data_IF_399503712404
#
_entry.id   IF_399503712404
#
_cell.length_a   1.000
_cell.length_b   1.000
_cell.length_c   1.000
_cell.angle_alpha   90.00
_cell.angle_beta   90.00
_cell.angle_gamma   90.00
#
_symmetry.space_group_name_H-M   'P 1'
#
loop_
_entity.id
_entity.type
_entity.pdbx_description
1 polymer ?
#
# COMPACT_ATOMS: atom_id res chain seq x y z
N UNK A 1 26.82 -45.63 -26.65
CA UNK A 1 25.41 -45.95 -26.66
C UNK A 1 25.09 -45.02 -25.24
N UNK A 2 25.24 -45.68 -24.24
CA UNK A 2 24.63 -45.09 -22.82
C UNK A 2 24.76 -43.40 -22.86
N UNK A 3 25.43 -42.86 -23.21
CA UNK A 3 25.65 -40.78 -22.86
C UNK A 3 24.50 -40.65 -24.35
N UNK A 4 24.20 -41.28 -25.35
CA UNK A 4 22.94 -40.95 -26.46
C UNK A 4 21.89 -41.27 -25.85
N UNK A 5 21.27 -42.43 -25.30
CA UNK A 5 20.23 -42.44 -24.37
C UNK A 5 19.91 -41.25 -23.58
N UNK A 6 21.13 -41.21 -22.33
CA UNK A 6 20.96 -40.32 -21.38
C UNK A 6 20.88 -38.85 -21.91
N UNK A 7 20.89 -38.26 -23.10
CA UNK A 7 20.73 -36.85 -24.21
C UNK A 7 19.60 -36.73 -24.53
N UNK A 8 18.68 -38.21 -25.10
CA UNK A 8 17.41 -38.68 -25.68
C UNK A 8 16.56 -37.76 -24.44
N UNK A 9 16.90 -38.65 -23.63
CA UNK A 9 15.85 -38.84 -21.82
C UNK A 9 15.68 -37.40 -21.23
N UNK A 10 16.88 -36.62 -21.26
CA UNK A 10 17.12 -35.29 -20.85
C UNK A 10 15.93 -34.64 -22.06
N UNK A 11 16.23 -34.69 -22.94
CA UNK A 11 15.63 -34.18 -24.08
C UNK A 11 14.45 -33.94 -24.30
N UNK A 12 13.91 -35.13 -24.23
CA UNK A 12 12.10 -35.31 -23.49
C UNK A 12 11.92 -35.32 -22.60
N UNK A 13 12.38 -34.91 -21.40
CA UNK A 13 12.01 -34.23 -19.67
C UNK A 13 11.79 -33.15 -20.32
N UNK A 14 12.35 -32.35 -20.67
CA UNK A 14 12.44 -30.56 -21.24
C UNK A 14 11.29 -30.25 -21.85
N UNK A 15 10.66 -31.11 -22.75
CA UNK A 15 9.99 -30.34 -23.70
C UNK A 15 8.68 -30.52 -23.26
N UNK A 16 8.39 -31.73 -22.02
CA UNK A 16 7.19 -31.66 -21.44
C UNK A 16 6.63 -30.49 -20.70
N UNK A 17 7.92 -29.91 -19.74
CA UNK A 17 7.47 -29.02 -18.80
C UNK A 17 7.28 -27.44 -19.29
N UNK A 18 7.41 -27.18 -20.48
CA UNK A 18 7.20 -26.20 -21.46
C UNK A 18 6.24 -25.59 -22.23
N UNK A 19 5.34 -27.05 -21.76
CA UNK A 19 4.21 -26.97 -23.11
C UNK A 19 3.28 -27.31 -21.80
N UNK A 20 3.71 -27.61 -20.51
CA UNK A 20 2.80 -27.20 -19.50
C UNK A 20 2.73 -26.27 -18.61
N UNK A 21 3.83 -25.31 -19.02
CA UNK A 21 3.43 -23.95 -18.29
C UNK A 21 2.64 -22.85 -19.43
N UNK A 22 2.89 -23.49 -20.54
CA UNK A 22 2.11 -22.26 -21.53
C UNK A 22 0.82 -22.60 -21.79
N UNK A 23 0.49 -23.90 -21.71
CA UNK A 23 -1.08 -24.07 -21.38
C UNK A 23 -2.00 -23.86 -20.30
N UNK A 24 -1.12 -23.13 -19.35
CA UNK A 24 -1.59 -23.08 -18.22
C UNK A 24 -1.98 -21.38 -18.11
N UNK A 25 -0.85 -20.42 -19.17
CA UNK A 25 -0.80 -19.23 -18.66
C UNK A 25 -2.04 -18.72 -20.20
N UNK A 26 -2.05 -19.25 -20.91
CA UNK A 26 -3.27 -19.44 -22.10
C UNK A 26 -4.55 -19.66 -21.52
N UNK A 27 -5.08 -20.83 -20.51
CA UNK A 27 -6.00 -20.93 -19.75
C UNK A 27 -6.34 -20.10 -18.57
N UNK A 28 -5.36 -19.37 -17.76
CA UNK A 28 -5.58 -18.36 -16.83
C UNK A 28 -6.04 -17.31 -17.66
N UNK A 29 -5.38 -16.79 -18.66
CA UNK A 29 -5.59 -15.37 -19.23
C UNK A 29 -6.80 -15.74 -20.28
N UNK A 30 -7.11 -16.94 -21.49
CA UNK A 30 -8.31 -16.76 -21.83
C UNK A 30 -9.71 -17.69 -21.01
N UNK A 31 -9.50 -18.63 -20.43
CA UNK A 31 -10.73 -19.17 -19.76
C UNK A 31 -10.71 -19.03 -18.68
N UNK A 32 -10.15 -18.96 -17.26
CA UNK A 32 -10.48 -18.59 -15.95
C UNK A 32 -11.36 -18.18 -15.56
N UNK A 33 -11.84 -16.69 -16.19
CA UNK A 33 -13.02 -15.98 -16.44
C UNK A 33 -14.07 -16.11 -16.54
N UNK A 34 -14.50 -17.92 -16.83
CA UNK A 34 -15.71 -18.12 -17.48
C UNK A 34 -15.56 -19.58 -16.49
N UNK A 35 -14.99 -20.21 -16.77
CA UNK A 35 -14.59 -21.48 -16.28
C UNK A 35 -13.84 -21.94 -14.97
N UNK A 36 -13.63 -22.94 -14.53
CA UNK A 36 -13.42 -23.32 -13.45
C UNK A 36 -12.61 -24.75 -13.56
N UNK A 37 -11.28 -25.26 -12.90
CA UNK A 37 -11.06 -26.45 -13.27
C UNK A 37 -11.11 -27.09 -11.72
N UNK A 38 -12.08 -27.79 -11.20
CA UNK A 38 -12.85 -28.40 -9.99
C UNK A 38 -13.15 -27.27 -9.41
N UNK A 39 -14.04 -27.79 -8.64
CA UNK A 39 -15.63 -26.45 -8.14
C UNK A 39 -16.56 -26.22 -8.31
N UNK A 40 -17.10 -26.92 -9.49
CA UNK A 40 -18.32 -27.22 -10.20
C UNK A 40 -18.61 -25.68 -11.02
N UNK A 41 -19.65 -25.48 -11.38
CA UNK A 41 -20.30 -24.53 -12.49
C UNK A 41 -20.03 -23.39 -11.89
N UNK A 42 -19.79 -21.93 -12.73
CA UNK A 42 -19.18 -20.93 -13.03
C UNK A 42 -20.18 -20.22 -13.87
N UNK A 43 -19.37 -19.69 -14.79
CA UNK A 43 -19.84 -19.00 -16.13
C UNK A 43 -20.49 -20.31 -17.18
N UNK A 44 -19.57 -20.99 -17.06
CA UNK A 44 -19.56 -22.12 -18.45
C UNK A 44 -19.55 -23.64 -17.11
N UNK A 45 -19.60 -24.46 -18.19
CA UNK A 45 -19.70 -25.84 -17.48
C UNK A 45 -18.44 -26.06 -16.49
N UNK A 46 -18.53 -27.04 -15.74
CA UNK A 46 -16.92 -27.88 -15.05
C UNK A 46 -16.32 -28.50 -16.08
N UNK A 47 -14.78 -27.95 -16.22
CA UNK A 47 -13.91 -28.69 -17.20
C UNK A 47 -13.30 -30.05 -16.56
N UNK A 48 -13.06 -30.03 -15.16
CA UNK A 48 -12.80 -31.20 -14.40
C UNK A 48 -13.13 -32.53 -15.53
N UNK A 49 -12.23 -33.18 -15.76
CA UNK A 49 -12.68 -34.43 -16.59
C UNK A 49 -12.84 -34.13 -18.23
N UNK A 50 -13.29 -33.29 -18.60
CA UNK A 50 -13.93 -32.82 -20.17
C UNK A 50 -13.30 -33.73 -21.25
N UNK A 51 -11.98 -34.14 -20.93
CA UNK A 51 -11.24 -34.60 -22.13
C UNK A 51 -11.47 -36.10 -22.18
N UNK A 52 -12.04 -36.63 -20.86
CA UNK A 52 -12.68 -38.43 -20.79
C UNK A 52 -14.51 -38.21 -21.42
N UNK A 53 -15.02 -36.76 -21.17
CA UNK A 53 -16.41 -37.11 -21.58
C UNK A 53 -16.77 -36.29 -22.99
N UNK A 54 -15.39 -36.41 -23.66
CA UNK A 54 -15.24 -35.47 -25.42
C UNK A 54 -14.18 -35.81 -25.92
N UNK A 55 -14.55 -36.18 -27.19
CA UNK A 55 -13.23 -36.30 -28.41
C UNK A 55 -12.63 -34.65 -28.29
N UNK A 56 -11.05 -34.93 -28.55
CA UNK A 56 -10.23 -33.71 -28.58
C UNK A 56 -10.65 -33.06 -29.83
N UNK A 57 -11.28 -33.26 -30.78
CA UNK A 57 -11.11 -32.82 -32.07
C UNK A 57 -12.45 -31.74 -31.94
N UNK A 58 -13.50 -32.72 -31.09
CA UNK A 58 -14.96 -31.54 -31.19
C UNK A 58 -14.43 -30.57 -30.26
N UNK A 59 -13.86 -31.03 -28.85
CA UNK A 59 -13.24 -29.67 -27.96
C UNK A 59 -12.40 -28.78 -28.49
N UNK A 60 -11.66 -29.16 -29.51
CA UNK A 60 -10.64 -27.95 -30.38
C UNK A 60 -11.79 -27.14 -31.05
N UNK A 61 -12.65 -27.54 -32.08
CA UNK A 61 -13.44 -27.16 -32.87
C UNK A 61 -14.42 -26.09 -31.58
N UNK A 62 -14.73 -26.64 -30.42
CA UNK A 62 -15.79 -25.56 -29.70
C UNK A 62 -14.97 -24.53 -29.08
N UNK A 63 -14.09 -24.96 -28.88
CA UNK A 63 -12.96 -23.96 -27.98
C UNK A 63 -12.82 -22.67 -29.37
N UNK A 64 -12.57 -23.48 -30.62
CA UNK A 64 -12.02 -22.24 -31.82
C UNK A 64 -13.49 -21.37 -31.86
N UNK A 65 -14.67 -22.05 -32.12
CA UNK A 65 -15.76 -20.69 -31.75
C UNK A 65 -17.49 -21.98 -31.44
N UNK A 66 -17.38 -21.97 -30.95
CA UNK A 66 -18.83 -22.41 -30.00
C UNK A 66 -20.00 -21.95 -30.81
N UNK A 67 -19.95 -20.76 -31.41
CA UNK A 67 -21.35 -19.82 -32.02
C UNK A 67 -21.51 -21.06 -33.69
N UNK A 68 -20.06 -20.94 -34.22
CA UNK A 68 -20.54 -21.51 -35.58
C UNK A 68 -21.18 -23.63 -35.44
N UNK A 69 -20.93 -24.51 -34.44
CA UNK A 69 -21.32 -25.34 -34.12
C UNK A 69 -22.60 -24.92 -33.53
N UNK A 70 -22.98 -24.02 -33.43
CA UNK A 70 -24.54 -24.07 -32.48
C UNK A 70 -25.42 -23.84 -33.79
N UNK A 71 -25.00 -22.66 -34.79
CA UNK A 71 -25.41 -22.07 -35.66
C UNK A 71 -25.45 -24.02 -37.28
N UNK A 72 -24.17 -24.57 -37.44
CA UNK A 72 -24.08 -25.97 -37.92
C UNK A 72 -25.38 -26.50 -37.30
N UNK A 73 -25.94 -26.66 -36.37
CA UNK A 73 -26.96 -27.44 -35.76
C UNK A 73 -26.53 -28.83 -34.78
N UNK A 74 -25.37 -28.56 -34.37
CA UNK A 74 -24.75 -29.55 -34.06
C UNK A 74 -25.88 -29.58 -32.23
N UNK A 75 -26.21 -30.71 -31.90
CA UNK A 75 -27.03 -31.20 -30.95
C UNK A 75 -26.54 -30.76 -29.38
N UNK A 76 -25.31 -30.93 -29.33
CA UNK A 76 -24.57 -31.19 -28.06
C UNK A 76 -23.91 -29.63 -27.83
N UNK A 77 -23.50 -28.78 -28.80
CA UNK A 77 -23.28 -26.99 -28.64
C UNK A 77 -24.84 -26.37 -28.16
N UNK A 78 -25.66 -26.81 -29.05
CA UNK A 78 -27.19 -26.25 -28.93
C UNK A 78 -27.57 -26.29 -26.84
N UNK A 79 -27.26 -27.74 -26.44
CA UNK A 79 -27.84 -28.10 -25.31
C UNK A 79 -26.83 -27.27 -24.57
N UNK A 80 -25.17 -27.51 -24.70
CA UNK A 80 -24.81 -26.62 -23.71
C UNK A 80 -25.00 -25.07 -23.46
N UNK A 81 -25.34 -24.84 -24.96
CA UNK A 81 -25.74 -23.21 -24.60
C UNK A 81 -27.23 -23.05 -23.96
N UNK A 82 -27.91 -23.84 -24.41
CA UNK A 82 -29.07 -24.27 -23.69
C UNK A 82 -29.54 -24.01 -21.67
N UNK A 83 -28.42 -24.97 -21.86
CA UNK A 83 -27.88 -25.14 -20.45
C UNK A 83 -27.06 -24.20 -19.36
N UNK A 84 -26.14 -23.39 -20.34
CA UNK A 84 -25.50 -22.08 -19.49
C UNK A 84 -26.09 -20.69 -20.26
N UNK A 85 -27.31 -20.43 -19.97
CA UNK A 85 -27.92 -19.27 -19.85
C UNK A 85 -28.10 -18.65 -21.12
N UNK A 86 -27.66 -18.97 -22.10
CA UNK A 86 -27.44 -18.55 -23.69
C UNK A 86 -26.31 -17.96 -24.19
N UNK A 87 -25.23 -17.81 -23.02
CA UNK A 87 -24.10 -16.83 -23.46
C UNK A 87 -23.58 -17.87 -24.49
N UNK A 88 -22.76 -17.41 -25.46
CA UNK A 88 -22.09 -18.15 -26.22
C UNK A 88 -20.84 -17.83 -25.77
N UNK A 89 -19.75 -19.04 -25.92
CA UNK A 89 -18.23 -18.48 -25.60
C UNK A 89 -17.51 -17.85 -26.57
N UNK A 90 -16.99 -17.16 -26.41
CA UNK A 90 -15.80 -16.16 -27.31
C UNK A 90 -15.14 -17.17 -28.37
N UNK A 91 -15.10 -16.52 -29.33
CA UNK A 91 -14.46 -17.24 -30.61
C UNK A 91 -13.22 -16.58 -30.66
N UNK A 92 -12.34 -18.02 -30.36
CA UNK A 92 -10.95 -17.91 -30.30
C UNK A 92 -10.19 -17.92 -31.54
N UNK A 93 -10.14 -17.57 -32.34
CA UNK A 93 -9.87 -17.64 -33.81
C UNK A 93 -8.58 -16.98 -34.25
N UNK A 94 -8.38 -16.65 -33.08
CA UNK A 94 -6.69 -15.88 -32.98
C UNK A 94 -5.89 -16.55 -32.68
N UNK A 95 -6.58 -17.96 -31.98
CA UNK A 95 -5.44 -19.19 -31.16
C UNK A 95 -5.11 -19.83 -32.00
N UNK A 96 -3.66 -20.60 -32.56
CA UNK A 96 -3.39 -21.94 -33.42
C UNK A 96 -3.98 -22.83 -32.83
N UNK A 97 -4.40 -23.76 -33.42
CA UNK A 97 -4.53 -25.84 -32.99
C UNK A 97 -3.43 -25.85 -31.97
N UNK A 98 -2.32 -25.82 -32.05
CA UNK A 98 -1.11 -26.08 -30.74
C UNK A 98 -1.86 -25.36 -29.50
N UNK A 99 -2.28 -24.61 -29.42
CA UNK A 99 -2.04 -23.50 -28.08
C UNK A 99 -3.46 -23.82 -27.84
N UNK A 100 -4.28 -24.13 -28.55
CA UNK A 100 -5.68 -24.48 -27.95
C UNK A 100 -5.36 -26.25 -27.14
N UNK A 101 -4.62 -26.58 -28.25
CA UNK A 101 -3.98 -28.28 -27.89
C UNK A 101 -3.44 -28.03 -26.00
N UNK A 102 -2.32 -27.60 -25.90
CA UNK A 102 -2.10 -26.95 -24.43
C UNK A 102 -2.91 -26.66 -23.85
N UNK A 103 -4.03 -25.71 -23.95
CA UNK A 103 -4.84 -25.74 -23.15
C UNK A 103 -6.00 -26.88 -22.67
N UNK A 104 -5.61 -27.65 -23.55
CA UNK A 104 -6.62 -28.91 -23.32
C UNK A 104 -5.63 -29.64 -22.40
N UNK A 105 -4.41 -30.10 -23.08
CA UNK A 105 -3.21 -30.74 -21.88
C UNK A 105 -3.20 -30.19 -20.49
N UNK A 106 -3.41 -29.09 -20.91
CA UNK A 106 -3.44 -28.56 -19.14
C UNK A 106 -4.39 -28.62 -18.09
N UNK A 107 -5.42 -28.89 -18.96
CA UNK A 107 -6.99 -29.43 -18.12
C UNK A 107 -6.93 -30.62 -18.05
N UNK A 108 -6.63 -31.55 -19.31
CA UNK A 108 -6.12 -32.85 -18.78
C UNK A 108 -5.35 -33.48 -17.59
N UNK A 109 -3.88 -32.50 -17.68
CA UNK A 109 -3.25 -33.10 -16.44
C UNK A 109 -3.13 -31.82 -15.31
N UNK A 110 -4.72 -31.10 -15.34
CA UNK A 110 -4.85 -30.70 -14.02
C UNK A 110 -5.25 -31.54 -12.94
N UNK A 111 -3.98 -31.31 -12.29
CA UNK A 111 -4.22 -31.36 -10.26
C UNK A 111 -5.23 -30.26 -9.48
N UNK A 112 -6.02 -30.87 -8.81
CA UNK A 112 -6.15 -29.62 -7.59
C UNK A 112 -4.74 -29.33 -6.73
N UNK A 113 -4.90 -27.82 -6.62
CA UNK A 113 -3.76 -27.35 -5.77
C UNK A 113 -4.02 -28.06 -4.56
N UNK A 114 -2.56 -28.77 -4.29
CA UNK A 114 -3.22 -29.56 -2.91
C UNK A 114 -3.00 -28.14 -1.98
N UNK A 115 -3.97 -27.89 -1.31
CA UNK A 115 -3.94 -27.02 0.68
C UNK A 115 -2.05 -27.55 0.74
N UNK A 116 -1.63 -26.76 0.91
CA UNK A 116 -0.23 -27.49 1.43
C UNK A 116 -0.89 -27.94 2.72
N UNK A 117 -0.77 -28.77 3.41
CA UNK A 117 -0.84 -28.71 4.96
C UNK A 117 0.25 -28.06 5.34
N UNK A 118 0.04 -27.16 5.85
CA UNK A 118 0.82 -26.41 6.44
C UNK A 118 1.14 -26.58 8.05
N UNK A 119 2.30 -27.39 7.66
CA UNK A 119 2.71 -28.15 8.61
C UNK A 119 4.06 -27.32 9.61
N UNK A 120 3.38 -26.13 9.90
CA UNK A 120 4.28 -25.24 10.51
C UNK A 120 5.13 -25.69 12.15
N UNK A 121 6.36 -25.10 12.10
CA UNK A 121 6.30 -25.41 13.43
C UNK A 121 6.29 -23.88 14.10
N UNK A 122 5.70 -24.24 15.13
CA UNK A 122 5.19 -23.10 15.57
C UNK A 122 6.40 -22.26 16.70
N UNK A 123 7.13 -23.08 16.53
CA UNK A 123 8.68 -22.56 17.36
C UNK A 123 9.60 -22.13 16.97
N UNK A 124 9.22 -22.34 15.48
CA UNK A 124 10.24 -21.40 14.00
C UNK A 124 10.51 -19.58 14.59
N UNK A 125 11.62 -19.64 15.28
CA UNK A 125 12.09 -17.47 15.33
C UNK A 125 12.89 -17.45 14.10
N UNK A 126 13.30 -17.49 13.29
CA UNK A 126 14.59 -17.57 12.34
C UNK A 126 14.14 -18.36 11.03
N UNK A 127 15.29 -18.00 10.55
CA UNK A 127 14.98 -18.57 8.64
C UNK A 127 13.78 -18.49 7.83
N UNK A 128 13.20 -17.03 7.94
CA UNK A 128 11.97 -16.80 7.02
C UNK A 128 12.65 -16.48 5.82
N UNK A 129 11.99 -16.87 4.56
CA UNK A 129 12.50 -15.89 3.69
C UNK A 129 11.32 -14.53 3.41
N UNK A 130 12.13 -13.85 2.41
CA UNK A 130 11.80 -12.70 2.10
C UNK A 130 10.14 -12.59 1.94
N UNK A 131 10.03 -13.07 1.48
CA UNK A 131 8.13 -13.40 0.89
C UNK A 131 7.50 -13.06 2.18
N UNK A 132 7.50 -14.39 3.12
CA UNK A 132 6.96 -14.57 4.22
C UNK A 132 7.11 -13.58 5.31
N UNK A 133 7.95 -12.45 5.26
CA UNK A 133 8.37 -11.46 5.84
C UNK A 133 7.52 -10.58 5.57
N UNK A 134 7.68 -10.07 4.36
CA UNK A 134 6.78 -9.08 3.51
C UNK A 134 5.19 -9.13 3.61
N UNK A 135 4.79 -10.32 3.71
CA UNK A 135 3.24 -11.10 4.03
C UNK A 135 2.82 -11.08 4.87
N UNK A 136 3.62 -11.38 6.02
CA UNK A 136 3.18 -10.93 7.73
C UNK A 136 3.25 -9.39 7.88
N UNK A 137 4.29 -8.40 6.98
CA UNK A 137 4.54 -6.97 7.40
C UNK A 137 3.33 -6.77 6.84
N UNK A 138 2.50 -6.84 5.91
CA UNK A 138 1.73 -6.08 4.95
C UNK A 138 0.21 -6.55 5.96
N UNK A 139 0.49 -7.58 6.99
CA UNK A 139 -0.99 -8.35 7.35
C UNK A 139 -1.07 -7.56 8.79
N UNK A 140 0.03 -7.00 9.23
CA UNK A 140 0.34 -6.25 10.76
C UNK A 140 0.11 -5.53 10.67
N UNK A 141 0.32 -4.23 9.16
CA UNK A 141 0.20 -2.63 9.14
C UNK A 141 -1.82 -2.96 8.02
N UNK A 142 -2.37 -3.85 8.02
CA UNK A 142 -3.83 -4.23 7.21
C UNK A 142 -4.11 -3.75 6.30
N UNK A 143 -2.84 -3.89 5.31
CA UNK A 143 -2.66 -3.75 4.03
C UNK A 143 -3.30 -5.30 3.21
N UNK A 144 -3.88 -6.14 4.00
CA UNK A 144 -3.51 -7.38 2.49
C UNK A 144 -4.85 -7.47 4.14
N UNK A 145 -6.54 -7.96 3.25
CA UNK A 145 -7.52 -9.02 3.99
C UNK A 145 -7.02 -10.22 4.84
N UNK A 146 -7.47 -10.51 5.70
CA UNK A 146 -7.28 -12.20 6.29
C UNK A 146 -8.23 -13.22 5.71
N UNK A 147 -8.08 -14.14 5.65
CA UNK A 147 -8.59 -15.20 5.04
C UNK A 147 -10.08 -15.37 5.26
N UNK A 148 -10.32 -15.34 6.65
CA UNK A 148 -11.73 -15.37 7.16
C UNK A 148 -12.43 -14.31 7.46
N UNK A 149 -11.84 -12.79 6.58
CA UNK A 149 -12.24 -11.65 6.36
C UNK A 149 -11.77 -10.49 7.40
N UNK A 150 -11.78 -9.23 6.93
CA UNK A 150 -11.69 -8.34 7.33
C UNK A 150 -9.96 -7.82 7.16
N UNK A 151 -9.99 -6.56 7.31
CA UNK A 151 -8.52 -5.76 6.80
C UNK A 151 -7.59 -4.87 7.96
N UNK A 152 -7.97 -5.84 9.44
CA UNK A 152 -7.60 -5.50 10.37
C UNK A 152 -6.13 -5.15 10.67
N UNK A 153 -5.96 -4.02 11.06
CA UNK A 153 -4.53 -3.11 11.50
C UNK A 153 -4.03 -3.18 12.80
N UNK A 154 -2.83 -4.23 13.14
CA UNK A 154 -2.74 -4.83 14.10
C UNK A 154 -1.88 -3.40 14.57
N UNK A 155 -1.18 -2.35 13.90
CA UNK A 155 -0.62 -1.09 14.47
C UNK A 155 -1.53 0.05 15.09
N UNK A 156 -2.97 -0.23 14.74
CA UNK A 156 -3.76 0.43 15.49
C UNK A 156 -3.81 0.27 17.37
N UNK A 157 -3.34 -0.57 17.56
CA UNK A 157 -3.08 -1.52 19.05
C UNK A 157 -1.69 -1.11 19.20
N UNK A 158 -0.89 -1.56 18.66
CA UNK A 158 0.80 -2.22 18.67
C UNK A 158 1.39 -1.66 17.45
N UNK A 159 1.91 -0.56 18.26
CA UNK A 159 1.90 0.96 17.80
C UNK A 159 3.71 0.86 17.35
N UNK A 160 3.87 0.41 15.64
CA UNK A 160 5.35 0.98 15.34
C UNK A 160 6.34 1.71 15.49
N UNK A 161 5.55 2.52 16.01
CA UNK A 161 6.88 4.23 16.10
C UNK A 161 6.53 4.97 17.47
N UNK A 162 7.47 5.39 18.06
CA UNK A 162 7.27 6.14 19.71
C UNK A 162 5.92 6.92 19.16
N UNK A 163 4.86 7.02 20.47
CA UNK A 163 4.17 8.20 20.63
C UNK A 163 4.13 8.55 22.00
N UNK A 164 3.68 9.69 22.73
CA UNK A 164 3.81 10.65 23.17
C UNK A 164 2.21 10.18 24.14
N UNK A 165 1.39 9.66 23.28
CA UNK A 165 -0.03 9.32 24.12
C UNK A 165 -0.12 7.92 25.06
N UNK A 166 -0.26 7.98 25.83
CA UNK A 166 -0.58 6.80 26.89
C UNK A 166 -1.55 5.81 26.34
N UNK A 167 -0.69 4.79 26.01
CA UNK A 167 -1.27 3.67 24.98
C UNK A 167 -0.93 2.27 26.35
N UNK A 168 -1.55 1.67 27.21
CA UNK A 168 -1.47 0.32 27.84
C UNK A 168 -0.95 -0.48 27.37
N UNK A 169 -1.14 -1.11 25.79
CA UNK A 169 -0.92 -1.80 25.30
C UNK A 169 0.66 -2.26 24.91
N UNK A 170 1.21 -2.86 24.54
CA UNK A 170 2.65 -3.19 24.57
C UNK A 170 2.76 -2.69 22.61
N UNK A 171 4.07 -2.36 22.48
CA UNK A 171 4.28 -1.99 21.20
C UNK A 171 4.71 -3.13 20.22
N UNK A 172 4.90 -2.84 18.85
CA UNK A 172 5.07 -4.20 17.91
C UNK A 172 6.06 -4.52 18.60
N UNK A 173 7.29 -4.06 18.34
CA UNK A 173 8.98 -3.94 18.93
C UNK A 173 8.34 -5.08 19.99
N UNK A 174 8.03 -4.31 21.60
CA UNK A 174 7.77 -4.98 23.08
C UNK A 174 7.16 -6.78 22.50
N UNK A 175 6.22 -6.54 21.44
CA UNK A 175 5.87 -8.15 20.74
C UNK A 175 7.04 -9.12 20.12
N UNK A 176 7.60 -8.06 19.51
CA UNK A 176 8.98 -8.89 18.61
C UNK A 176 9.66 -9.18 19.50
N UNK A 177 10.43 -8.73 20.26
CA UNK A 177 11.41 -8.91 21.46
C UNK A 177 10.89 -10.25 22.12
N UNK A 178 9.74 -10.59 22.78
CA UNK A 178 8.88 -10.86 23.42
C UNK A 178 8.84 -12.16 22.62
N UNK A 179 8.15 -12.48 21.24
CA UNK A 179 8.22 -13.25 20.44
C UNK A 179 9.82 -13.93 20.46
N UNK A 180 10.76 -13.50 19.85
CA UNK A 180 12.23 -14.17 19.72
C UNK A 180 13.03 -14.53 20.92
N UNK A 181 12.80 -14.64 22.20
CA UNK A 181 13.32 -14.55 23.27
C UNK A 181 12.65 -15.78 23.52
N UNK A 182 14.07 -16.83 24.09
CA UNK A 182 13.93 -17.97 24.29
C UNK A 182 12.65 -18.72 25.06
N UNK A 183 12.58 -18.11 25.79
CA UNK A 183 11.39 -18.48 26.94
C UNK A 183 10.48 -17.61 26.81
N UNK A 184 10.40 -17.31 25.44
CA UNK A 184 9.19 -15.51 25.00
C UNK A 184 7.78 -16.31 24.91
N UNK A 185 7.01 -15.25 24.29
CA UNK A 185 6.06 -15.20 23.97
C UNK A 185 5.98 -16.19 22.83
N UNK A 186 4.40 -17.55 23.13
CA UNK A 186 4.26 -18.28 22.16
C UNK A 186 2.90 -17.30 21.72
N UNK A 187 3.35 -16.69 20.28
CA UNK A 187 2.21 -15.86 19.44
C UNK A 187 0.78 -16.96 18.79
N UNK A 188 1.44 -18.43 18.26
CA UNK A 188 0.11 -18.95 17.93
C UNK A 188 -0.96 -19.41 19.20
N UNK A 189 -0.52 -19.52 20.52
CA UNK A 189 -0.95 -19.63 21.98
C UNK A 189 -2.33 -17.95 21.89
N UNK A 190 -1.14 -16.67 21.63
CA UNK A 190 -1.95 -15.29 22.28
C UNK A 190 -2.49 -15.18 20.88
N UNK A 191 -2.54 -15.61 20.02
CA UNK A 191 -3.41 -15.41 18.90
C UNK A 191 -4.62 -16.44 18.50
N UNK A 192 -4.31 -17.35 19.84
CA UNK A 192 -5.44 -18.45 19.02
C UNK A 192 -6.20 -18.78 20.38
N UNK A 193 -5.92 -18.42 21.70
CA UNK A 193 -6.24 -18.70 22.68
C UNK A 193 -5.74 -17.90 23.91
N UNK A 194 -6.84 -16.38 23.51
CA UNK A 194 -5.81 -15.64 24.13
C UNK A 194 -6.52 -15.79 25.57
N UNK A 195 -5.31 -15.14 26.58
CA UNK A 195 -4.95 -15.98 28.23
C UNK A 195 -5.81 -14.91 28.81
N UNK A 196 -6.48 -13.69 28.17
CA UNK A 196 -7.27 -12.84 28.96
C UNK A 196 -8.71 -12.48 28.66
N UNK A 197 -9.93 -12.08 29.24
CA UNK A 197 -10.79 -11.20 28.76
C UNK A 197 -11.05 -9.93 27.93
N UNK A 198 -9.78 -9.25 28.06
CA UNK A 198 -9.70 -8.21 27.46
C UNK A 198 -8.89 -8.82 26.27
N UNK A 199 -8.16 -9.42 26.29
CA UNK A 199 -7.58 -9.87 24.58
C UNK A 199 -8.32 -10.63 23.75
N UNK A 200 -9.26 -11.45 24.76
CA UNK A 200 -10.07 -12.05 23.57
C UNK A 200 -11.33 -10.90 23.24
N UNK A 201 -11.97 -9.92 24.14
CA UNK A 201 -12.57 -8.99 23.01
C UNK A 201 -12.25 -8.54 22.38
N UNK A 202 -10.56 -7.54 22.68
CA UNK A 202 -10.19 -6.86 21.61
C UNK A 202 -9.97 -7.64 20.27
N UNK A 203 -9.88 -8.80 20.34
CA UNK A 203 -9.07 -10.00 19.30
C UNK A 203 -10.62 -10.72 18.69
N UNK A 204 -11.83 -10.57 19.02
CA UNK A 204 -12.97 -11.47 19.10
C UNK A 204 -13.55 -11.20 17.65
N UNK A 205 -12.86 -10.13 17.09
CA UNK A 205 -12.91 -10.01 15.25
C UNK A 205 -12.06 -10.45 14.53
N UNK A 206 -11.01 -11.27 14.73
CA UNK A 206 -9.69 -11.49 14.43
C UNK A 206 -9.63 -13.42 14.22
N UNK A 207 -9.94 -13.73 13.47
CA UNK A 207 -9.76 -15.37 12.83
C UNK A 207 -9.10 -15.31 12.27
N UNK A 208 -7.64 -15.44 12.64
CA UNK A 208 -6.53 -16.09 12.19
C UNK A 208 -6.41 -17.26 11.61
N UNK A 209 -5.44 -17.72 10.24
CA UNK A 209 -5.58 -18.87 9.91
C UNK A 209 -4.30 -19.21 10.88
N UNK A 210 -3.63 -20.68 10.75
CA UNK A 210 -2.29 -20.94 11.53
C UNK A 210 -1.10 -20.51 10.19
N UNK A 211 -1.30 -20.02 9.03
CA UNK A 211 -0.56 -19.41 8.10
C UNK A 211 -0.40 -17.92 8.02
N UNK A 212 -1.81 -17.48 8.45
CA UNK A 212 -1.62 -15.80 8.47
C UNK A 212 -0.92 -15.73 9.85
N UNK A 213 -0.81 -16.13 11.02
CA UNK A 213 -0.30 -16.24 12.60
C UNK A 213 1.34 -16.63 11.92
N UNK A 214 1.65 -17.43 11.25
CA UNK A 214 2.83 -17.77 10.82
C UNK A 214 3.61 -16.81 10.05
N UNK A 215 2.76 -16.02 9.32
CA UNK A 215 3.27 -14.78 8.53
C UNK A 215 3.77 -13.84 8.71
N UNK A 216 2.87 -13.50 10.07
CA UNK A 216 3.05 -12.01 11.28
C UNK A 216 3.92 -12.61 11.93
N UNK A 217 4.30 -13.96 12.38
CA UNK A 217 5.76 -14.26 13.12
C UNK A 217 6.70 -13.88 12.37
N UNK A 218 6.83 -14.14 10.91
CA UNK A 218 8.16 -13.76 10.31
C UNK A 218 8.54 -11.97 9.92
N UNK A 219 7.48 -11.66 9.83
CA UNK A 219 7.74 -10.13 10.47
C UNK A 219 8.18 -9.72 11.70
N UNK A 220 7.45 -10.27 12.90
CA UNK A 220 7.91 -10.01 14.13
C UNK A 220 9.39 -10.18 14.56
N UNK A 221 9.44 -11.47 13.92
CA UNK A 221 11.22 -11.54 13.78
C UNK A 221 12.47 -10.75 13.07
N UNK A 222 11.89 -10.51 12.34
CA UNK A 222 12.79 -9.57 11.41
C UNK A 222 12.85 -8.09 12.34
N UNK A 223 11.16 -7.84 12.70
CA UNK A 223 11.13 -5.92 13.33
C UNK A 223 11.81 -6.33 14.69
N UNK A 224 12.41 -7.78 14.96
CA UNK A 224 12.84 -7.63 16.32
C UNK A 224 14.67 -7.01 15.97
N UNK A 225 15.43 -7.35 15.09
CA UNK A 225 16.22 -7.14 14.25
C UNK A 225 16.54 -5.61 14.24
N UNK A 226 15.74 -5.06 13.56
CA UNK A 226 15.11 -3.15 13.52
C UNK A 226 16.07 -2.59 14.82
N UNK A 227 16.75 -1.71 14.61
CA UNK A 227 17.36 -1.16 15.89
C UNK A 227 15.77 0.02 15.88
N UNK A 228 15.09 -0.04 16.76
CA UNK A 228 14.17 1.02 17.20
C UNK A 228 14.80 1.58 18.98
N UNK A 229 14.71 2.46 18.67
CA UNK A 229 15.06 3.29 19.47
C UNK A 229 13.35 3.06 20.95
N UNK A 230 14.10 2.46 22.01
CA UNK A 230 13.27 1.93 22.85
C UNK A 230 11.95 2.79 23.16
N UNK A 231 10.62 2.38 22.83
CA UNK A 231 9.72 2.38 22.94
C UNK A 231 9.01 3.31 24.42
N UNK A 232 9.78 4.75 24.89
CA UNK A 232 8.97 4.79 26.02
C UNK A 232 7.70 5.42 26.13
N UNK A 233 6.94 4.50 26.49
CA UNK A 233 5.48 4.25 27.24
C UNK A 233 5.18 5.59 27.96
N UNK A 234 6.35 6.21 28.69
CA UNK A 234 5.72 7.38 29.59
C UNK A 234 5.29 8.84 29.15
N UNK A 235 4.48 9.01 29.57
CA UNK A 235 4.19 10.33 28.53
C UNK A 235 4.52 11.92 29.68
N UNK A 236 6.10 12.15 29.69
CA UNK A 236 7.21 12.87 30.05
C UNK A 236 5.90 14.39 30.48
N UNK A 237 5.45 14.77 29.12
CA UNK A 237 4.55 16.23 29.40
C UNK A 237 3.54 15.93 30.45
N UNK A 238 2.73 14.88 30.49
CA UNK A 238 1.41 14.90 31.15
C UNK A 238 1.97 14.74 32.62
N UNK A 239 3.18 13.89 32.79
CA UNK A 239 3.61 13.36 34.32
C UNK A 239 4.59 14.62 35.12
N UNK A 240 5.09 15.46 34.00
CA UNK A 240 5.71 16.72 34.50
C UNK A 240 4.48 17.32 35.11
N UNK A 241 3.73 17.81 34.14
CA UNK A 241 2.59 18.45 34.10
C UNK A 241 2.04 18.12 35.96
N UNK A 242 1.54 17.14 36.24
CA UNK A 242 0.97 16.48 37.47
C UNK A 242 1.88 16.49 38.19
N UNK A 243 3.12 16.57 37.96
CA UNK A 243 4.00 16.64 39.04
C UNK A 243 4.06 18.28 39.82
N UNK A 244 4.14 18.96 38.77
CA UNK A 244 4.15 20.11 39.42
C UNK A 244 3.08 20.60 40.22
N UNK A 245 2.03 20.42 38.97
CA UNK A 245 0.58 20.49 39.92
C UNK A 245 0.24 20.12 41.16
N UNK A 246 0.84 19.16 41.92
CA UNK A 246 0.98 18.99 42.90
C UNK A 246 2.05 19.89 43.85
N UNK A 247 3.20 19.90 43.40
CA UNK A 247 3.76 20.82 44.04
C UNK A 247 3.87 21.95 44.38
N UNK A 248 2.90 22.37 43.64
CA UNK A 248 2.67 24.04 43.61
C UNK A 248 1.34 23.86 44.43
N UNK A 249 0.38 22.95 44.28
CA UNK A 249 -0.99 23.11 45.09
C UNK A 249 -0.14 22.70 47.32
N UNK A 250 0.94 21.67 47.40
CA UNK A 250 1.18 21.81 48.67
C UNK A 250 2.14 22.67 48.87
N UNK A 251 2.80 23.71 47.99
CA UNK A 251 3.89 24.60 48.74
C UNK A 251 2.52 25.86 48.60
N UNK A 252 1.53 26.32 48.07
CA UNK A 252 0.04 26.65 48.77
C UNK A 252 -0.81 26.73 49.68
N UNK A 253 -0.45 25.59 50.25
CA UNK A 253 -1.59 24.53 50.88
C UNK A 253 -0.87 25.17 52.94
N UNK A 254 0.92 24.81 52.13
CA UNK A 254 1.81 25.43 53.71
C UNK A 254 1.91 26.50 53.76
N UNK A 255 2.01 27.65 52.75
CA UNK A 255 2.14 28.66 52.74
C UNK A 255 1.00 29.29 52.85
N UNK A 256 -0.50 28.66 53.20
CA UNK A 256 -1.72 29.82 53.98
C UNK A 256 -2.06 28.49 55.19
N UNK A 257 -1.57 27.43 55.16
CA UNK A 257 -2.32 26.98 56.64
C UNK A 257 -1.62 26.26 57.67
N UNK A 258 -0.56 25.76 56.66
CA UNK A 258 0.37 24.44 57.74
C UNK A 258 0.97 25.31 58.08
N UNK A 259 2.01 26.03 57.32
CA UNK A 259 3.62 26.88 57.91
C UNK A 259 4.77 26.03 57.95
N UNK A 260 4.53 25.17 58.11
CA UNK A 260 6.42 24.31 58.07
C UNK A 260 6.89 24.39 57.70
N UNK A 261 7.29 24.84 56.68
CA UNK A 261 8.53 25.29 56.34
C UNK A 261 8.17 26.87 56.70
N UNK A 262 9.82 27.07 57.21
CA UNK A 262 10.15 28.46 57.71
C UNK A 262 10.63 29.35 56.86
N UNK A 263 10.81 29.10 55.14
CA UNK A 263 11.43 30.01 54.29
C UNK A 263 10.32 29.83 53.12
N UNK A 264 9.89 31.12 53.33
CA UNK A 264 8.83 31.68 52.27
C UNK A 264 9.28 31.49 50.83
N UNK A 265 10.46 31.94 51.15
CA UNK A 265 11.43 31.93 49.28
C UNK A 265 11.30 30.79 48.71
N UNK A 266 11.21 29.87 49.23
CA UNK A 266 11.34 28.28 49.27
C UNK A 266 10.31 27.85 47.96
N UNK A 267 8.58 28.34 48.59
CA UNK A 267 7.50 28.37 48.00
C UNK A 267 7.15 29.00 46.68
N UNK A 268 7.93 30.33 46.77
CA UNK A 268 7.57 31.35 45.57
C UNK A 268 8.79 30.25 44.44
N UNK A 269 9.79 29.91 44.49
CA UNK A 269 10.74 29.43 43.93
C UNK A 269 10.04 28.04 43.17
N UNK A 270 9.24 27.54 44.29
CA UNK A 270 8.46 25.66 43.40
C UNK A 270 7.27 26.46 42.79
N UNK A 271 6.65 27.70 42.90
CA UNK A 271 5.07 28.28 42.43
C UNK A 271 6.12 29.04 41.05
N UNK A 272 6.94 29.52 40.96
CA UNK A 272 7.57 30.30 39.94
C UNK A 272 8.26 28.84 38.94
N UNK A 273 8.68 28.10 39.43
CA UNK A 273 8.99 27.11 38.38
C UNK A 273 7.46 26.40 38.03
N UNK A 274 7.02 25.66 38.67
CA UNK A 274 5.90 24.89 38.31
C UNK A 274 5.11 25.66 37.02
N UNK A 275 4.77 27.15 37.71
CA UNK A 275 4.17 28.09 36.25
C UNK A 275 5.00 28.37 35.05
N UNK A 276 6.37 28.49 34.94
CA UNK A 276 7.40 28.08 33.87
C UNK A 276 7.07 27.12 32.91
N UNK A 277 6.91 25.80 33.66
CA UNK A 277 7.05 24.49 33.86
C UNK A 277 5.42 24.08 32.69
N UNK A 278 4.38 24.58 33.34
CA UNK A 278 3.25 24.66 33.00
C UNK A 278 2.76 25.60 31.80
N UNK A 279 3.17 27.15 31.77
CA UNK A 279 3.56 27.61 30.85
C UNK A 279 4.26 27.13 29.16
N UNK A 280 5.46 26.69 29.66
CA UNK A 280 6.19 26.11 28.48
C UNK A 280 5.25 24.61 27.65
N UNK A 281 4.32 23.72 28.70
CA UNK A 281 3.45 22.76 28.37
C UNK A 281 3.31 23.26 27.25
N UNK A 282 2.05 24.43 28.29
CA UNK A 282 0.96 25.01 27.52
C UNK A 282 1.18 25.69 25.83
N UNK A 283 2.35 25.94 25.79
CA UNK A 283 2.56 26.59 24.94
C UNK A 283 3.23 25.51 23.76
N UNK A 284 3.32 24.74 24.43
CA UNK A 284 3.93 23.56 23.19
C UNK A 284 2.36 23.13 22.37
N UNK A 285 1.55 22.77 23.47
CA UNK A 285 0.54 21.91 23.23
C UNK A 285 -0.01 22.91 22.30
N UNK A 286 -0.40 24.71 22.51
CA UNK A 286 -1.16 25.32 21.99
C UNK A 286 0.19 25.46 20.28
N UNK A 287 1.16 25.06 19.97
CA UNK A 287 1.75 25.68 18.97
C UNK A 287 1.31 23.87 17.72
N UNK A 288 1.22 23.14 18.83
CA UNK A 288 0.76 21.26 18.17
C UNK A 288 -0.64 21.79 17.53
N UNK A 289 -1.32 22.27 18.29
CA UNK A 289 -2.46 22.71 17.65
C UNK A 289 -2.77 22.74 16.25
N UNK A 290 -3.65 22.32 15.74
CA UNK A 290 -4.18 22.37 13.82
C UNK A 290 -2.86 21.88 13.03
N UNK A 291 -1.86 20.92 14.25
CA UNK A 291 -1.02 20.07 13.33
C UNK A 291 -1.27 18.88 13.04
N UNK A 292 -1.44 18.78 11.79
CA UNK A 292 -1.72 17.12 11.15
C UNK A 292 -0.38 16.65 11.17
N UNK A 293 0.78 16.44 11.29
CA UNK A 293 2.39 16.05 11.50
C UNK A 293 1.94 14.13 11.76
N UNK A 294 2.40 13.22 10.59
CA UNK A 294 2.22 12.06 10.87
C UNK A 294 0.56 11.61 10.74
N UNK A 295 0.19 12.30 10.55
CA UNK A 295 -1.71 11.99 10.35
C UNK A 295 -1.78 11.04 8.75
N UNK A 296 -2.51 10.16 9.03
CA UNK A 296 -2.39 8.47 8.43
C UNK A 296 -3.52 8.05 8.17
N UNK A 297 -4.59 9.00 7.68
CA UNK A 297 -6.01 7.83 7.54
C UNK A 297 -6.05 6.75 6.49
N UNK A 298 -6.89 5.75 7.40
CA UNK A 298 -7.01 4.88 6.59
C UNK A 298 -7.85 5.12 4.92
N UNK A 299 -7.23 4.83 3.99
CA UNK A 299 -7.91 4.76 2.60
C UNK A 299 -8.72 3.66 2.06
N UNK A 300 -9.69 4.26 0.89
CA UNK A 300 -10.69 3.17 0.40
C UNK A 300 -10.29 2.41 -0.52
N UNK A 301 -8.52 2.33 -0.67
CA UNK A 301 -8.31 1.26 -1.21
C UNK A 301 -7.14 1.45 -1.08
N UNK A 302 -6.08 0.27 -0.18
CA UNK A 302 -4.62 -0.26 0.25
C UNK A 302 -3.47 0.64 -0.43
N UNK A 303 -3.22 1.54 -1.25
CA UNK A 303 -2.65 1.80 -2.16
C UNK A 303 -0.93 2.01 -1.72
N UNK A 304 -0.10 1.25 -2.10
CA UNK A 304 1.31 1.32 -1.43
C UNK A 304 2.37 2.26 -2.33
N UNK A 305 2.48 3.51 -2.05
CA UNK A 305 3.75 4.08 -2.24
C UNK A 305 4.99 3.19 -2.91
N UNK A 306 5.67 2.59 -1.17
CA UNK A 306 6.62 1.90 -1.53
C UNK A 306 6.64 0.92 -2.56
N UNK A 307 5.94 0.33 -3.12
CA UNK A 307 5.97 -0.84 -3.83
C UNK A 307 5.77 -0.03 -5.18
N UNK A 308 5.07 1.23 -5.77
CA UNK A 308 5.29 1.31 -7.06
C UNK A 308 6.49 2.58 -7.36
N UNK A 309 6.92 3.69 -6.37
CA UNK A 309 7.91 4.06 -6.52
C UNK A 309 9.19 3.52 -6.27
N UNK A 310 9.24 2.61 -4.53
CA UNK A 310 10.84 2.11 -4.15
C UNK A 310 10.71 1.12 -4.92
N UNK A 311 10.16 0.08 -5.07
CA UNK A 311 10.33 -1.42 -5.71
C UNK A 311 10.52 -0.77 -7.53
N UNK A 312 9.22 -0.74 -8.09
CA UNK A 312 9.30 -0.59 -9.15
C UNK A 312 9.44 0.38 -10.17
N UNK A 313 10.36 1.35 -9.51
CA UNK A 313 10.94 2.65 -9.74
C UNK A 313 9.79 2.88 -10.88
N UNK A 314 8.81 3.85 -10.38
CA UNK A 314 7.84 4.48 -11.09
C UNK A 314 8.05 5.88 -10.87
N UNK A 315 8.14 6.84 -11.62
CA UNK A 315 8.24 8.25 -11.39
C UNK A 315 7.49 9.05 -10.65
N UNK A 316 7.66 9.77 -10.07
CA UNK A 316 6.31 10.49 -9.53
C UNK A 316 5.36 11.54 -10.11
N UNK A 317 5.54 11.97 -11.53
CA UNK A 317 5.05 12.44 -12.30
C UNK A 317 4.21 11.36 -13.48
N UNK A 318 4.74 10.41 -13.44
CA UNK A 318 3.59 9.36 -13.92
C UNK A 318 2.35 9.61 -13.71
N UNK A 319 2.21 9.48 -12.51
CA UNK A 319 0.92 9.24 -11.78
C UNK A 319 0.58 10.89 -11.47
N UNK A 320 1.03 11.54 -10.92
CA UNK A 320 0.94 13.13 -10.51
C UNK A 320 1.56 14.08 -11.48
N UNK A 321 0.80 13.70 -12.73
CA UNK A 321 1.30 14.15 -14.12
C UNK A 321 1.06 15.98 -14.35
N UNK A 322 0.16 16.68 -13.32
CA UNK A 322 -0.27 17.83 -13.79
C UNK A 322 1.06 18.67 -12.57
N UNK A 323 1.48 18.07 -11.73
CA UNK A 323 2.38 18.66 -11.02
C UNK A 323 3.13 19.91 -11.52
N UNK A 324 3.62 20.04 -12.47
CA UNK A 324 4.70 20.99 -13.10
C UNK A 324 4.17 21.96 -13.66
N UNK A 325 2.71 21.81 -14.12
CA UNK A 325 1.61 22.98 -14.87
C UNK A 325 0.46 23.54 -13.87
N UNK A 326 0.16 22.67 -12.84
CA UNK A 326 -1.28 23.22 -12.13
C UNK A 326 -1.00 23.46 -11.19
N UNK A 327 -1.89 24.18 -10.03
CA UNK A 327 -1.79 24.62 -8.40
C UNK A 327 -1.90 23.02 -7.75
N UNK A 328 -2.76 22.60 -8.29
CA UNK A 328 -2.58 21.14 -7.42
C UNK A 328 -1.62 19.93 -8.51
N UNK A 329 -1.24 18.77 -7.79
CA UNK A 329 -0.49 18.04 -8.19
C UNK A 329 -1.34 16.91 -8.67
N UNK A 330 -2.80 17.17 -8.63
CA UNK A 330 -4.03 16.01 -8.45
C UNK A 330 -3.63 14.46 -8.25
N UNK A 331 -5.02 13.87 -8.13
CA UNK A 331 -5.72 12.44 -8.00
C UNK A 331 -5.49 11.91 -9.73
N UNK A 332 -4.46 10.73 -9.36
CA UNK A 332 -4.63 10.41 -10.88
C UNK A 332 -5.95 9.66 -10.56
N UNK A 333 -6.69 9.74 -12.32
CA UNK A 333 -7.87 9.25 -12.49
C UNK A 333 -7.75 7.81 -12.34
N UNK A 334 -9.13 6.75 -12.29
CA UNK A 334 -8.66 5.42 -12.48
C UNK A 334 -7.98 4.68 -13.70
N UNK A 335 -8.28 5.53 -14.42
CA UNK A 335 -7.57 5.05 -16.17
C UNK A 335 -6.15 4.55 -15.99
N UNK A 336 -5.40 5.66 -15.00
CA UNK A 336 -4.23 5.67 -14.82
C UNK A 336 -4.00 3.99 -14.26
N UNK A 337 -4.98 4.06 -13.67
CA UNK A 337 -4.65 2.58 -13.03
C UNK A 337 -4.52 1.53 -13.31
N UNK A 338 -5.30 1.52 -14.53
CA UNK A 338 -5.67 0.39 -15.29
C UNK A 338 -4.73 0.29 -16.70
N UNK A 339 -3.68 1.22 -16.98
CA UNK A 339 -2.54 1.17 -18.32
C UNK A 339 -2.02 -0.15 -17.26
N UNK A 340 -1.59 -0.27 -16.28
CA UNK A 340 -0.79 -1.54 -15.72
C UNK A 340 -1.70 -3.02 -15.30
N UNK A 341 -2.39 -2.10 -14.62
CA UNK A 341 -4.04 -3.17 -14.02
C UNK A 341 -4.98 -4.20 -14.69
N UNK A 342 -5.01 -3.85 -15.62
CA UNK A 342 -5.61 -5.02 -16.70
C UNK A 342 -4.45 -5.67 -17.48
N UNK A 343 -3.31 -5.66 -17.13
CA UNK A 343 -2.57 -7.03 -17.35
C UNK A 343 -2.03 -7.54 -15.80
N UNK A 344 -1.31 -6.99 -15.37
CA UNK A 344 -1.50 -7.22 -13.48
C UNK A 344 -2.46 -7.36 -12.58
N UNK A 345 -3.24 -8.51 -12.88
CA UNK A 345 -4.59 -8.68 -12.14
C UNK A 345 -4.19 -9.15 -10.77
N UNK A 346 -3.14 -9.26 -9.88
CA UNK A 346 -3.17 -9.84 -8.41
C UNK A 346 -1.65 -9.21 -8.29
N UNK A 347 -1.23 -8.49 -6.88
CA UNK A 347 -0.53 -8.71 -6.32
C UNK A 347 0.35 -9.80 -5.75
N UNK A 348 1.60 -10.33 -5.94
CA UNK A 348 2.37 -11.30 -5.44
C UNK A 348 2.31 -11.80 -4.07
N UNK A 349 2.38 -10.64 -2.98
CA UNK A 349 1.92 -10.48 -1.98
C UNK A 349 0.65 -10.08 -1.23
N UNK A 350 -0.02 -9.74 -2.34
CA UNK A 350 -1.54 -8.79 -1.87
C UNK A 350 -2.94 -9.26 -1.96
N UNK A 351 -2.85 -10.40 -3.51
CA UNK A 351 -3.89 -10.72 -4.00
C UNK A 351 -4.69 -9.97 -5.19
N UNK A 352 -5.52 -10.41 -5.15
CA UNK A 352 -6.52 -9.10 -6.17
C UNK A 352 -7.74 -8.12 -5.54
N UNK A 353 -7.68 -8.28 -4.32
CA UNK A 353 -8.18 -7.62 -3.32
C UNK A 353 -8.60 -6.21 -3.58
N UNK A 354 -7.50 -5.95 -3.41
CA UNK A 354 -7.27 -3.93 -3.39
C UNK A 354 -7.75 -4.02 -5.25
N UNK A 355 -7.00 -4.63 -6.20
CA UNK A 355 -6.72 -3.88 -7.86
C UNK A 355 -8.22 -4.18 -7.70
N UNK A 356 -9.07 -5.46 -7.54
CA UNK A 356 -10.74 -5.49 -7.97
C UNK A 356 -11.55 -4.28 -7.61
N UNK A 357 -11.22 -3.76 -5.99
CA UNK A 357 -11.62 -2.44 -5.95
C UNK A 357 -11.88 -1.23 -7.06
N UNK A 358 -10.64 -1.11 -7.74
CA UNK A 358 -10.42 -0.16 -8.74
C UNK A 358 -11.41 -0.70 -9.90
N UNK A 359 -11.28 -1.84 -10.33
CA UNK A 359 -12.06 -2.62 -11.76
C UNK A 359 -13.62 -2.55 -11.32
N UNK A 360 -13.91 -2.81 -9.96
CA UNK A 360 -15.33 -2.66 -9.62
C UNK A 360 -15.63 -0.93 -9.78
N UNK A 361 -15.09 0.05 -9.23
CA UNK A 361 -15.30 1.27 -9.68
C UNK A 361 -14.99 1.95 -11.12
N UNK A 362 -14.68 1.91 -11.82
CA UNK A 362 -15.15 1.78 -13.35
C UNK A 362 -16.15 1.16 -13.87
N UNK A 363 -16.42 0.13 -13.33
CA UNK A 363 -17.11 -1.00 -14.14
C UNK A 363 -19.01 -0.17 -13.24
N UNK A 364 -18.70 0.36 -12.29
CA UNK A 364 -20.27 1.23 -11.92
C UNK A 364 -19.66 2.70 -11.96
N UNK A 365 -18.81 3.24 -12.56
CA UNK A 365 -18.96 3.98 -13.20
C UNK A 365 -18.48 5.22 -11.86
N UNK A 366 -18.32 4.88 -10.56
CA UNK A 366 -18.32 5.74 -9.41
C UNK A 366 -17.05 5.83 -9.02
N UNK A 367 -16.56 7.37 -8.55
CA UNK A 367 -15.35 7.08 -8.59
C UNK A 367 -14.59 7.52 -7.21
N UNK A 368 -13.19 6.73 -7.18
CA UNK A 368 -12.59 6.24 -5.30
C UNK A 368 -12.49 7.94 -5.13
N UNK A 369 -12.84 7.89 -3.96
CA UNK A 369 -13.67 8.85 -2.76
C UNK A 369 -11.75 8.84 -1.94
N UNK A 370 -10.84 9.54 -2.21
CA UNK A 370 -9.64 9.48 -1.55
C UNK A 370 -10.04 10.50 -0.48
N UNK A 371 -9.05 10.71 0.66
CA UNK A 371 -8.88 10.72 1.73
C UNK A 371 -7.93 11.79 1.51
N UNK A 372 -7.88 13.29 1.46
CA UNK A 372 -6.76 13.84 1.14
C UNK A 372 -6.01 14.16 2.83
N UNK A 373 -4.98 13.69 2.33
CA UNK A 373 -3.85 14.13 3.88
C UNK A 373 -3.41 15.15 4.03
N UNK A 374 -2.70 15.90 2.95
CA UNK A 374 -2.04 17.16 3.31
C UNK A 374 -3.22 18.41 2.93
N UNK A 375 -3.89 18.80 3.40
CA UNK A 375 -4.45 20.20 3.33
C UNK A 375 -3.94 21.28 4.06
N UNK A 376 -4.32 22.23 3.37
CA UNK A 376 -3.95 23.58 3.55
C UNK A 376 -5.56 24.48 3.31
N UNK A 377 -5.40 25.59 4.36
CA UNK A 377 -6.83 26.26 4.59
C UNK A 377 -7.11 27.22 3.32
N UNK A 378 -8.43 27.36 3.28
CA UNK A 378 -8.75 28.04 1.48
C UNK A 378 -8.17 29.41 1.50
N UNK A 379 -7.83 30.06 2.22
CA UNK A 379 -7.20 31.51 2.04
C UNK A 379 -5.66 31.18 1.77
N UNK A 380 -5.17 30.21 1.40
CA UNK A 380 -3.95 29.99 1.34
C UNK A 380 -3.92 29.20 -0.53
N UNK A 381 -3.03 30.52 -1.18
CA UNK A 381 -3.02 30.04 -2.31
C UNK A 381 -1.23 29.33 -2.55
N UNK A 382 -1.63 28.30 -2.66
CA UNK A 382 -0.06 26.95 -3.29
C UNK A 382 -0.27 26.78 -5.13
N UNK A 383 0.87 26.54 -5.21
CA UNK A 383 0.83 26.14 -6.50
C UNK A 383 2.06 25.24 -7.00
N UNK A 384 1.78 23.99 -7.22
CA UNK A 384 3.04 22.56 -7.18
C UNK A 384 3.88 23.23 -8.45
N UNK A 385 3.72 23.50 -9.64
CA UNK A 385 3.95 24.09 -10.79
C UNK A 385 5.08 25.45 -10.39
N UNK A 386 4.94 26.03 -9.48
CA UNK A 386 5.80 27.29 -9.37
C UNK A 386 6.88 26.59 -8.50
N UNK A 387 7.25 25.69 -7.47
CA UNK A 387 7.73 24.16 -6.78
C UNK A 387 8.76 23.43 -7.49
N UNK A 388 7.82 23.01 -8.36
CA UNK A 388 8.10 22.21 -9.24
C UNK A 388 8.79 22.07 -10.16
N UNK A 389 8.10 23.13 -11.18
CA UNK A 389 9.02 23.73 -12.63
C UNK A 389 10.02 24.57 -12.21
N UNK A 390 9.55 26.08 -11.34
CA UNK A 390 10.22 27.39 -11.68
C UNK A 390 11.48 27.07 -10.55
N UNK A 391 10.54 26.07 -9.39
CA UNK A 391 11.77 26.32 -8.22
C UNK A 391 12.89 24.81 -8.56
N UNK A 392 12.48 23.90 -9.40
CA UNK A 392 13.22 22.53 -9.41
C UNK A 392 13.41 22.31 -7.65
N UNK A 393 12.06 22.46 -7.25
CA UNK A 393 11.97 21.69 -5.76
C UNK A 393 11.79 20.23 -5.77
N UNK A 394 12.69 18.84 -4.90
CA UNK A 394 12.41 17.48 -5.37
C UNK A 394 11.75 17.24 -4.67
N UNK A 395 10.38 16.67 -4.37
CA UNK A 395 8.89 16.40 -4.19
C UNK A 395 9.11 15.90 -2.70
N UNK A 396 10.40 14.70 -2.48
CA UNK A 396 10.55 14.61 -1.11
C UNK A 396 10.77 15.36 -0.08
N UNK A 397 11.29 16.65 -0.64
CA UNK A 397 11.75 17.78 0.18
C UNK A 397 10.70 18.15 1.05
N UNK A 398 9.31 18.03 0.39
CA UNK A 398 7.90 18.68 1.13
C UNK A 398 7.14 17.47 1.65
N UNK A 399 7.33 16.07 0.50
CA UNK A 399 6.66 15.10 1.23
C UNK A 399 6.83 14.07 1.89
N UNK A 400 8.65 14.40 2.20
CA UNK A 400 9.52 13.00 3.09
C UNK A 400 9.90 11.94 1.85
N UNK A 401 10.36 10.87 2.44
CA UNK A 401 10.56 9.55 1.75
C UNK A 401 9.66 8.32 1.07
N UNK A 402 8.85 9.24 0.56
CA UNK A 402 7.55 8.67 -0.26
C UNK A 402 7.54 7.36 -0.89
N UNK A 403 8.80 7.41 -1.72
CA UNK A 403 9.38 5.56 -1.98
C UNK A 403 9.41 4.17 -0.62
N UNK A 404 9.40 4.57 0.25
CA UNK A 404 9.85 4.01 1.83
C UNK A 404 8.13 4.10 2.34
N UNK A 405 7.19 4.78 1.73
CA UNK A 405 5.60 5.01 2.74
C UNK A 405 5.00 3.58 1.81
N UNK A 406 4.83 2.45 2.38
CA UNK A 406 3.47 1.87 2.11
C UNK A 406 1.86 1.93 2.92
N UNK A 407 1.90 3.13 3.76
CA UNK A 407 0.28 4.36 4.00
C UNK A 407 1.45 5.55 3.94
N UNK A 408 0.52 6.61 3.09
CA UNK A 408 0.94 7.72 2.64
C UNK A 408 0.38 8.44 4.08
N UNK A 409 1.33 9.42 4.82
CA UNK A 409 1.57 10.05 5.98
C UNK A 409 1.79 11.78 5.74
N UNK A 410 1.33 12.50 6.45
CA UNK A 410 1.98 13.73 6.68
C UNK A 410 3.07 13.92 7.04
N UNK A 411 4.71 13.75 6.19
CA UNK A 411 5.51 14.10 6.46
C UNK A 411 5.92 15.38 7.54
N UNK A 412 5.68 16.59 6.61
CA UNK A 412 6.24 17.86 7.02
C UNK A 412 4.73 18.77 7.31
N UNK A 413 4.96 19.59 8.57
CA UNK A 413 4.16 20.15 9.42
C UNK A 413 2.97 21.23 8.31
N UNK A 414 3.84 21.13 7.03
CA UNK A 414 3.09 22.25 6.05
C UNK A 414 2.83 24.12 6.98
N UNK A 415 3.59 24.19 8.40
CA UNK A 415 3.03 25.71 8.98
C UNK A 415 3.94 26.94 8.11
N UNK A 416 2.68 27.92 8.03
CA UNK A 416 3.63 28.83 7.69
C UNK A 416 5.09 29.02 7.99
N UNK A 417 5.25 28.84 9.22
CA UNK A 417 6.76 28.87 9.81
C UNK A 417 7.84 28.60 9.20
N UNK A 418 7.64 26.96 8.63
CA UNK A 418 7.81 25.83 7.75
C UNK A 418 8.32 26.10 6.55
N UNK A 419 7.12 27.48 5.68
CA UNK A 419 7.09 27.67 4.75
C UNK A 419 7.56 28.90 4.25
N UNK A 420 8.09 29.94 5.25
CA UNK A 420 8.71 30.86 5.07
C UNK A 420 10.41 30.54 5.56
N UNK A 421 10.51 29.70 6.34
CA UNK A 421 12.13 29.33 6.80
C UNK A 421 12.57 28.56 5.61
N UNK A 422 11.61 27.58 4.96
CA UNK A 422 11.91 27.28 3.46
C UNK A 422 12.58 28.45 2.52
N UNK A 423 11.15 29.34 1.96
CA UNK A 423 11.43 30.51 1.43
C UNK A 423 12.97 31.45 1.84
N UNK A 424 13.00 31.79 2.84
CA UNK A 424 14.47 32.98 3.42
C UNK A 424 15.52 31.09 3.20
N UNK A 425 15.66 30.30 3.25
CA UNK A 425 16.93 29.56 2.96
C UNK A 425 17.62 28.92 1.37
N UNK A 426 16.14 28.91 0.65
CA UNK A 426 16.78 28.31 -0.58
C UNK A 426 16.65 28.85 -1.64
N UNK A 427 17.67 28.69 -2.44
CA UNK A 427 18.27 29.75 -3.39
C UNK A 427 17.82 29.05 -4.68
N UNK A 428 17.20 30.25 -5.63
CA UNK A 428 17.14 30.20 -6.76
C UNK A 428 18.02 29.88 -7.76
N UNK A 429 18.02 28.76 -8.57
CA UNK A 429 19.14 28.36 -9.42
C UNK A 429 18.57 29.38 -11.24
N UNK A 430 19.39 30.58 -11.24
CA UNK A 430 19.10 30.80 -12.33
C UNK A 430 19.95 30.67 -13.44
N UNK A 431 21.04 30.12 -13.09
CA UNK A 431 22.15 29.80 -14.09
C UNK A 431 21.42 27.99 -14.97
N UNK A 432 21.40 27.02 -14.19
CA UNK A 432 21.34 25.84 -14.73
C UNK A 432 19.40 25.25 -14.53
N UNK A 433 18.89 26.39 -14.64
CA UNK A 433 17.32 25.80 -14.62
C UNK A 433 16.70 26.58 -15.82
N UNK A 434 16.37 25.77 -16.80
CA UNK A 434 15.70 25.56 -18.53
C UNK A 434 14.60 27.15 -18.30
N UNK A 435 13.74 27.23 -17.02
CA UNK A 435 12.77 28.17 -16.90
C UNK A 435 13.54 29.47 -16.80
N UNK A 436 14.46 29.65 -16.26
CA UNK A 436 15.41 30.98 -16.30
C UNK A 436 16.21 30.81 -17.35
N UNK A 437 16.29 30.46 -17.65
CA UNK A 437 17.31 30.58 -19.02
C UNK A 437 16.48 30.99 -20.21
N UNK A 438 15.36 30.71 -20.50
CA UNK A 438 13.93 31.21 -21.57
C UNK A 438 14.10 32.51 -21.16
N UNK A 439 13.94 32.67 -19.89
CA UNK A 439 14.10 34.64 -19.76
C UNK A 439 14.95 35.32 -20.00
N UNK A 440 16.33 34.43 -19.67
CA UNK A 440 17.58 35.39 -20.50
C UNK A 440 17.79 35.15 -21.69
N UNK A 441 17.67 34.29 -22.72
CA UNK A 441 17.67 34.54 -24.17
C UNK A 441 16.40 35.15 -24.69
N UNK A 442 15.00 35.59 -24.25
CA UNK A 442 14.57 36.47 -24.11
C UNK A 442 15.05 38.11 -23.97
N UNK A 443 15.55 38.24 -22.91
CA UNK A 443 16.49 39.15 -22.68
C UNK A 443 17.65 39.67 -23.26
N UNK A 444 18.57 38.75 -23.67
CA UNK A 444 19.58 38.78 -25.15
C UNK A 444 19.12 38.85 -26.28
N UNK A 445 17.93 38.66 -26.83
CA UNK A 445 17.39 38.69 -28.32
C UNK A 445 16.46 40.47 -28.22
N UNK A 446 16.21 40.57 -27.15
CA UNK A 446 15.23 42.16 -27.10
C UNK A 446 16.32 42.99 -26.95
N UNK A 447 17.41 42.66 -26.48
CA UNK A 447 19.92 43.50 -25.99
C UNK A 447 19.98 43.76 -27.34
N UNK A 448 19.48 42.94 -28.47
CA UNK A 448 20.45 42.33 -29.30
C UNK A 448 19.75 43.17 -30.63
N UNK A 449 18.33 43.47 -30.51
CA UNK A 449 17.60 44.06 -30.95
C UNK A 449 17.18 43.03 -32.48
N UNK A 450 17.31 41.50 -31.76
CA UNK A 450 16.53 40.65 -32.49
C UNK A 450 14.75 40.61 -32.63
N UNK A 451 14.66 41.03 -31.16
CA UNK A 451 13.43 41.14 -30.98
C UNK A 451 13.10 42.42 -30.37
N UNK A 452 11.42 43.65 -30.93
CA UNK A 452 11.27 44.60 -30.52
C UNK A 452 10.76 44.89 -29.40
N UNK A 453 9.87 43.72 -28.98
CA UNK A 453 9.00 43.07 -27.87
C UNK A 453 8.94 41.77 -27.32
N UNK A 454 8.91 41.46 -25.94
CA UNK A 454 8.32 40.04 -25.44
C UNK A 454 6.80 40.08 -25.40
N UNK A 455 6.30 39.43 -25.93
CA UNK A 455 4.62 39.00 -25.59
C UNK A 455 4.58 38.00 -24.97
N UNK A 456 3.13 37.79 -24.59
CA UNK A 456 2.82 37.04 -23.55
C UNK A 456 2.77 35.34 -23.53
N UNK A 457 2.66 35.28 -25.41
CA UNK A 457 3.55 33.88 -26.00
C UNK A 457 4.35 33.71 -25.31
N UNK A 458 5.16 34.21 -25.49
CA UNK A 458 6.91 34.05 -25.63
C UNK A 458 7.14 33.37 -24.59
N UNK A 459 6.54 33.87 -23.02
CA UNK A 459 6.53 33.64 -21.80
C UNK A 459 5.77 32.52 -21.66
N UNK A 460 5.23 31.58 -21.99
CA UNK A 460 4.16 30.24 -22.34
C UNK A 460 3.01 30.61 -21.53
N UNK A 461 2.44 32.18 -21.70
CA UNK A 461 0.98 32.65 -21.06
C UNK A 461 -0.03 32.04 -22.18
N UNK A 462 0.23 31.27 -23.09
CA UNK A 462 -0.98 30.68 -24.13
C UNK A 462 -0.79 29.39 -23.57
N UNK A 463 -0.59 28.55 -22.36
CA UNK A 463 -0.42 27.63 -21.83
C UNK A 463 -1.73 27.00 -21.46
N UNK A 464 -2.72 26.01 -21.93
CA UNK A 464 -4.11 26.20 -21.15
C UNK A 464 -3.57 26.07 -19.85
N UNK A 465 -3.25 24.77 -19.14
CA UNK A 465 -2.82 24.83 -17.61
C UNK A 465 -2.54 26.05 -17.01
N UNK A 466 -2.18 26.94 -17.57
CA UNK A 466 -1.92 28.12 -16.70
C UNK A 466 -3.22 28.91 -16.21
N UNK A 467 -4.35 28.68 -17.36
CA UNK A 467 -5.60 29.49 -17.08
C UNK A 467 -6.59 28.57 -16.70
N UNK A 468 -6.99 27.38 -17.04
CA UNK A 468 -7.41 26.38 -16.80
C UNK A 468 -7.47 25.46 -16.20
N UNK A 469 -7.14 26.01 -14.47
CA UNK A 469 -6.99 25.20 -13.29
C UNK A 469 -8.35 23.73 -13.27
#
# INVERSE_FOLDING_TARGET
MVSLIAFLLFSLISMNSFAQDEGKQLFEKNCQVCHKIGGGKLVGPELLGITQLREREWLVKFIRNSKELIDSGDKLAIQVYEENNKIPMQAFTNLSDGEINSIIDYIENWQPVQKKEFTVDVNKKDGFTETEIRRGERMFYGLIPFENGGTASCISCHYAKNTDSLNWNPSAHDLAVAFVEKNGMNIYESMSEPSSQVMEKAHKEYNLTGEEIYNISAFLSEFSQKETKQFKIFPKRLMLFILFAILMTLAIIDLIFTKKLKYRLVHLIIIAVGLAVHLNIAMTEAKALSRTQDYAPDQPIKFSHQIHVGENQIDCQYCHHIADFSKSAGIPSNDVCMNCHNVVLAGTNSGKFEINKIKRSIENGEPIEWIRIHNMPEHVFFSHAQHVNAGNIECETCHGPVAEMHIMKQFSDLSMGWCIECHRDSKVDFKDNEYYSSYMKLHDQLKSGKIDSVTVEQVGGLDCMKCHY
#
